data_IF_734927814951
#
_entry.id   IF_734927814951
#
_cell.length_a   1.000
_cell.length_b   1.000
_cell.length_c   1.000
_cell.angle_alpha   90.00
_cell.angle_beta   90.00
_cell.angle_gamma   90.00
#
_symmetry.space_group_name_H-M   'P 1'
#
loop_
_entity.id
_entity.type
_entity.pdbx_description
1 polymer ?
#
# COMPACT_ATOMS: atom_id res chain seq x y z
N UNK A 1 -4.29 10.76 -15.10
CA UNK A 1 -3.29 11.38 -16.88
C UNK A 1 -3.27 12.73 -15.82
N UNK A 2 -4.50 13.26 -14.98
CA UNK A 2 -4.52 14.61 -14.57
C UNK A 2 -3.18 15.04 -13.54
N UNK A 3 -2.89 14.12 -12.69
CA UNK A 3 -1.68 14.83 -11.55
C UNK A 3 -0.63 14.54 -12.30
N UNK A 4 -0.55 14.30 -13.34
CA UNK A 4 1.13 14.11 -13.84
C UNK A 4 1.57 15.43 -15.02
N UNK A 5 0.32 15.75 -15.45
CA UNK A 5 0.01 16.87 -15.83
C UNK A 5 0.58 18.20 -15.76
N UNK A 6 0.48 17.96 -14.16
CA UNK A 6 0.59 19.38 -13.48
C UNK A 6 2.16 19.25 -12.57
N UNK A 7 2.27 17.70 -12.35
CA UNK A 7 3.90 17.56 -11.36
C UNK A 7 4.76 17.67 -12.75
N UNK A 8 4.91 17.43 -14.26
CA UNK A 8 5.93 17.98 -14.91
C UNK A 8 6.15 19.67 -15.07
N UNK A 9 4.95 20.25 -15.27
CA UNK A 9 5.50 21.76 -15.80
C UNK A 9 5.71 22.38 -14.00
N UNK A 10 5.11 22.11 -12.60
CA UNK A 10 6.02 22.14 -11.52
C UNK A 10 7.59 21.77 -11.58
N UNK A 11 7.96 20.70 -11.82
CA UNK A 11 9.52 20.42 -12.03
C UNK A 11 10.24 21.43 -13.12
N UNK A 12 9.61 21.49 -14.12
CA UNK A 12 10.20 22.63 -15.34
C UNK A 12 10.63 24.15 -14.54
N UNK A 13 9.27 24.34 -13.96
CA UNK A 13 9.08 25.88 -12.84
C UNK A 13 10.35 25.57 -11.95
N UNK A 14 10.71 24.94 -11.01
CA UNK A 14 11.13 24.72 -10.32
C UNK A 14 12.66 24.74 -10.56
N UNK A 15 13.46 24.75 -11.64
CA UNK A 15 14.54 24.47 -12.33
C UNK A 15 14.44 25.95 -12.66
N UNK A 16 13.41 26.79 -13.23
CA UNK A 16 13.59 27.65 -14.00
C UNK A 16 13.84 28.59 -13.25
N UNK A 17 13.27 28.75 -12.13
CA UNK A 17 13.21 29.47 -11.20
C UNK A 17 14.43 29.96 -10.18
N UNK A 18 15.16 29.19 -10.41
CA UNK A 18 16.89 28.93 -10.15
C UNK A 18 17.42 29.75 -10.94
N UNK A 19 17.47 29.75 -12.32
CA UNK A 19 17.99 30.70 -13.48
C UNK A 19 17.58 32.32 -13.36
N UNK A 20 16.66 32.77 -13.17
CA UNK A 20 16.10 33.87 -13.15
C UNK A 20 16.90 34.80 -11.47
N UNK A 21 17.42 36.07 -12.02
CA UNK A 21 18.20 36.96 -11.12
C UNK A 21 17.25 37.28 -10.04
N UNK A 22 16.49 36.84 -9.61
CA UNK A 22 15.81 37.79 -8.48
C UNK A 22 16.08 38.00 -6.74
N UNK A 23 15.48 39.26 -6.42
CA UNK A 23 16.07 39.16 -4.54
C UNK A 23 15.95 37.42 -4.37
N UNK A 24 16.54 37.72 -3.17
CA UNK A 24 16.98 36.33 -2.54
C UNK A 24 15.72 35.89 -1.53
N UNK A 25 14.86 37.04 -1.15
CA UNK A 25 13.59 36.77 -0.39
C UNK A 25 12.64 36.59 -1.13
N UNK A 26 12.65 37.01 -2.40
CA UNK A 26 11.26 36.34 -3.67
C UNK A 26 11.95 35.26 -3.80
N UNK A 27 13.15 34.53 -4.11
CA UNK A 27 13.67 33.52 -4.69
C UNK A 27 13.19 32.19 -3.44
N UNK A 28 13.40 32.57 -2.36
CA UNK A 28 13.00 31.44 -1.13
C UNK A 28 11.72 31.42 -0.99
N UNK A 29 10.86 32.23 -0.93
CA UNK A 29 9.59 32.28 -1.56
C UNK A 29 8.67 31.97 -2.20
N UNK A 30 9.65 31.64 -3.47
CA UNK A 30 8.93 30.90 -4.59
C UNK A 30 9.22 29.18 -4.32
N UNK A 31 10.43 29.13 -3.94
CA UNK A 31 11.56 27.59 -3.58
C UNK A 31 10.10 26.85 -2.75
N UNK A 32 9.40 27.90 -1.71
CA UNK A 32 8.86 27.01 -1.12
C UNK A 32 7.31 27.06 -1.19
N UNK A 33 7.30 27.83 -1.76
CA UNK A 33 5.55 27.48 -2.86
C UNK A 33 5.87 26.46 -3.65
N UNK A 34 6.72 26.38 -4.66
CA UNK A 34 6.88 25.11 -5.35
C UNK A 34 7.01 23.64 -4.33
N UNK A 35 8.19 23.85 -3.52
CA UNK A 35 8.12 22.61 -2.49
C UNK A 35 6.71 22.38 -2.22
N UNK A 36 5.83 23.33 -1.72
CA UNK A 36 4.23 22.68 -1.35
C UNK A 36 3.34 22.46 -2.01
N UNK A 37 4.02 22.86 -3.21
CA UNK A 37 2.67 22.47 -4.74
C UNK A 37 3.42 21.08 -4.95
N UNK A 38 4.53 20.57 -5.36
CA UNK A 38 5.33 19.24 -5.50
C UNK A 38 4.51 18.01 -4.64
N UNK A 39 4.92 18.73 -3.40
CA UNK A 39 4.61 17.60 -2.08
C UNK A 39 2.44 17.81 -2.31
N UNK A 40 2.03 18.29 -2.87
CA UNK A 40 0.73 18.47 -2.49
C UNK A 40 0.07 17.51 -3.73
N UNK A 41 0.92 17.98 -4.82
CA UNK A 41 0.65 16.90 -6.12
C UNK A 41 0.87 15.51 -6.09
N UNK A 42 2.26 15.42 -5.67
CA UNK A 42 2.64 14.00 -5.39
C UNK A 42 1.82 13.11 -4.68
N UNK A 43 1.06 13.67 -3.19
CA UNK A 43 0.37 13.36 -2.62
C UNK A 43 -1.22 12.83 -2.92
N UNK A 44 -1.76 14.02 -3.83
CA UNK A 44 -2.93 13.79 -4.82
C UNK A 44 -2.79 12.46 -5.60
N UNK A 45 -1.36 12.63 -6.51
CA UNK A 45 -1.32 11.49 -7.69
C UNK A 45 -1.23 10.43 -6.76
N UNK A 46 -0.63 9.94 -5.57
CA UNK A 46 -0.57 9.17 -4.93
C UNK A 46 -2.03 8.61 -4.68
N UNK A 47 -2.96 9.42 -4.10
CA UNK A 47 -4.38 9.10 -3.77
C UNK A 47 -5.10 8.51 -4.88
N UNK A 48 -5.04 9.46 -5.75
CA UNK A 48 -5.27 9.16 -7.09
C UNK A 48 -4.90 7.54 -8.11
N UNK A 49 -3.90 7.24 -7.66
CA UNK A 49 -3.58 6.00 -7.86
C UNK A 49 -4.16 4.60 -7.10
N UNK A 50 -4.36 5.11 -5.29
CA UNK A 50 -5.26 4.33 -5.05
C UNK A 50 -6.45 4.05 -5.38
N UNK A 51 -6.92 5.26 -5.32
CA UNK A 51 -8.34 5.34 -5.97
C UNK A 51 -8.89 4.33 -7.40
N UNK A 52 -7.73 4.85 -8.16
CA UNK A 52 -7.47 4.05 -9.57
C UNK A 52 -7.45 2.12 -9.32
N UNK A 53 -6.84 1.76 -8.60
CA UNK A 53 -6.63 0.89 -8.21
C UNK A 53 -7.80 0.18 -7.48
N UNK A 54 -8.60 0.69 -6.42
CA UNK A 54 -9.99 0.21 -5.52
C UNK A 54 -10.80 0.25 -6.60
N UNK A 55 -11.12 1.72 -7.44
CA UNK A 55 -12.25 0.90 -8.26
C UNK A 55 -12.09 0.70 -10.19
N UNK A 56 -10.79 -0.41 -10.05
CA UNK A 56 -10.19 -1.21 -11.30
C UNK A 56 -10.84 -2.64 -10.52
N UNK A 57 -10.66 -2.74 -8.84
CA UNK A 57 -11.11 -4.29 -8.37
C UNK A 57 -12.48 -4.41 -8.29
N UNK A 58 -13.16 -2.97 -8.14
CA UNK A 58 -14.82 -2.74 -7.80
C UNK A 58 -15.03 -3.58 -9.28
N UNK A 59 -14.56 -2.63 -10.55
CA UNK A 59 -15.46 -3.18 -11.57
C UNK A 59 -15.70 -4.29 -12.38
N UNK A 60 -14.00 -5.43 -11.88
CA UNK A 60 -14.23 -6.54 -12.48
C UNK A 60 -14.33 -7.56 -11.39
N UNK A 61 -15.41 -6.87 -10.30
CA UNK A 61 -16.19 -7.97 -8.99
C UNK A 61 -17.37 -7.39 -9.25
N UNK A 62 -18.45 -7.09 -10.30
CA UNK A 62 -20.13 -6.39 -10.13
C UNK A 62 -20.70 -7.40 -9.09
N UNK A 63 -21.53 -6.50 -8.25
CA UNK A 63 -22.36 -7.77 -7.05
C UNK A 63 -23.83 -7.83 -8.26
N UNK A 64 -23.81 -7.52 -8.95
CA UNK A 64 -25.56 -7.92 -9.40
C UNK A 64 -25.81 -9.41 -9.71
N UNK A 65 -25.22 -9.91 -9.66
CA UNK A 65 -25.24 -11.66 -9.78
C UNK A 65 -26.12 -12.35 -8.15
N UNK A 66 -27.01 -12.74 -8.12
CA UNK A 66 -27.52 -13.04 -6.89
C UNK A 66 -26.89 -14.41 -6.36
N UNK A 67 -25.86 -14.45 -5.51
CA UNK A 67 -25.14 -14.95 -4.62
C UNK A 67 -23.42 -14.75 -5.24
N UNK A 68 -23.32 -13.75 -4.86
CA UNK A 68 -21.85 -13.10 -5.70
C UNK A 68 -21.47 -12.57 -3.66
N UNK A 69 -21.28 -14.17 -2.81
CA UNK A 69 -20.39 -13.70 -1.39
C UNK A 69 -18.97 -13.10 -1.84
N UNK A 70 -18.20 -13.76 -2.19
CA UNK A 70 -17.02 -13.58 -2.89
C UNK A 70 -16.84 -12.17 -3.09
N UNK A 71 -17.59 -11.70 -4.34
CA UNK A 71 -17.70 -10.64 -4.72
C UNK A 71 -17.58 -9.32 -3.65
N UNK A 72 -18.57 -9.40 -2.75
CA UNK A 72 -18.44 -8.75 -1.44
C UNK A 72 -17.78 -8.72 -0.95
N UNK A 73 -16.49 -9.79 -0.29
CA UNK A 73 -15.60 -9.95 0.44
C UNK A 73 -14.32 -9.15 -0.55
N UNK A 74 -14.55 -9.15 -1.59
CA UNK A 74 -13.32 -8.52 -2.23
C UNK A 74 -13.38 -7.33 -2.31
N UNK A 75 -14.17 -6.48 -2.72
CA UNK A 75 -15.38 -5.36 -2.88
C UNK A 75 -14.76 -4.56 -0.98
N UNK A 76 -15.55 -5.38 -0.41
CA UNK A 76 -15.02 -4.49 0.91
C UNK A 76 -13.65 -4.76 1.37
N UNK A 77 -12.62 -5.29 1.55
CA UNK A 77 -11.54 -6.16 1.39
C UNK A 77 -10.63 -4.78 1.00
N UNK A 78 -11.17 -4.55 -0.47
CA UNK A 78 -10.42 -3.38 -1.46
C UNK A 78 -10.62 -1.97 -0.78
N UNK A 79 -11.51 -1.52 -0.26
CA UNK A 79 -12.27 -0.43 0.12
C UNK A 79 -11.91 -0.26 1.63
N UNK A 80 -11.58 -1.00 2.14
CA UNK A 80 -10.91 -1.03 3.58
C UNK A 80 -9.45 -0.74 3.60
N UNK A 81 -8.93 -1.60 2.64
CA UNK A 81 -7.90 -1.67 2.60
C UNK A 81 -7.15 0.11 1.67
N UNK A 82 -8.32 0.42 0.56
CA UNK A 82 -7.61 1.51 -0.30
C UNK A 82 -7.98 2.92 1.10
N UNK A 83 -9.06 2.84 1.91
CA UNK A 83 -9.30 3.81 3.04
C UNK A 83 -8.07 4.20 4.19
N UNK A 84 -7.46 2.83 4.44
CA UNK A 84 -6.17 2.61 5.27
C UNK A 84 -5.16 3.54 4.29
N UNK A 85 -4.71 2.86 3.33
CA UNK A 85 -3.67 3.62 2.05
C UNK A 85 -3.94 4.88 2.06
N UNK A 86 -4.96 5.52 1.52
CA UNK A 86 -5.63 6.85 1.56
C UNK A 86 -5.11 7.79 3.09
N UNK A 87 -5.41 7.58 3.57
CA UNK A 87 -5.27 7.98 4.89
C UNK A 87 -3.94 8.17 5.40
N UNK A 88 -2.90 7.20 5.26
CA UNK A 88 -1.30 6.87 5.12
C UNK A 88 -0.98 8.05 4.69
N UNK A 89 -1.43 8.11 3.30
CA UNK A 89 -0.63 8.94 2.52
C UNK A 89 -0.43 10.12 2.56
N UNK A 90 -1.97 10.48 3.07
CA UNK A 90 -2.68 12.09 3.46
C UNK A 90 -1.62 12.23 4.63
N UNK A 91 -1.49 11.38 5.81
CA UNK A 91 -1.31 11.66 6.92
C UNK A 91 0.72 12.35 6.65
N UNK A 92 1.05 11.40 5.98
CA UNK A 92 2.29 11.65 5.44
C UNK A 92 2.39 12.81 4.70
N UNK A 93 1.94 12.89 3.67
CA UNK A 93 1.83 14.27 2.75
C UNK A 93 1.53 15.89 3.82
N UNK A 94 0.90 15.67 4.74
CA UNK A 94 0.23 16.69 5.58
C UNK A 94 1.59 16.78 6.44
N UNK A 95 2.04 15.96 7.07
CA UNK A 95 3.18 16.09 8.08
C UNK A 95 4.46 16.60 7.26
N UNK A 96 4.79 16.24 6.05
CA UNK A 96 6.09 16.23 5.01
C UNK A 96 5.51 17.45 4.61
N UNK A 97 4.37 18.36 4.42
CA UNK A 97 4.04 19.99 4.46
C UNK A 97 4.11 20.38 5.79
N UNK A 98 3.62 20.41 7.07
CA UNK A 98 3.95 21.10 7.79
C UNK A 98 5.41 20.97 8.51
N UNK A 99 6.33 19.84 7.70
CA UNK A 99 8.22 20.24 8.52
C UNK A 99 8.45 21.32 7.70
N UNK A 100 7.77 21.74 6.58
CA UNK A 100 8.36 22.77 5.82
C UNK A 100 8.86 24.08 6.42
N UNK A 101 7.55 24.39 7.35
CA UNK A 101 6.91 25.74 8.02
C UNK A 101 8.23 25.47 9.70
N UNK A 102 8.88 26.60 9.35
CA UNK A 102 9.98 26.43 10.64
C UNK A 102 8.73 26.43 12.17
N UNK A 103 7.88 27.60 11.73
CA UNK A 103 6.75 28.35 12.90
C UNK A 103 6.42 26.05 13.55
N UNK A 104 5.91 25.62 12.56
CA UNK A 104 4.97 24.04 12.87
C UNK A 104 6.12 23.22 12.38
N UNK A 105 6.84 23.22 12.26
CA UNK A 105 7.94 21.81 11.86
C UNK A 105 8.28 20.87 12.93
N UNK A 106 8.03 21.30 13.92
CA UNK A 106 7.61 20.64 15.48
C UNK A 106 6.41 19.80 15.29
N UNK A 107 5.13 19.89 14.99
CA UNK A 107 4.06 19.01 14.75
C UNK A 107 4.16 17.86 13.69
N UNK A 108 4.65 18.64 12.66
CA UNK A 108 5.02 17.50 11.77
C UNK A 108 5.95 16.17 11.74
N UNK A 109 7.14 16.74 13.07
CA UNK A 109 8.03 15.54 13.09
C UNK A 109 7.18 14.57 14.12
N UNK A 110 6.48 15.08 14.74
CA UNK A 110 5.97 14.47 15.84
C UNK A 110 4.86 13.45 15.56
N UNK A 111 3.89 13.70 14.59
CA UNK A 111 3.57 13.47 13.77
C UNK A 111 4.04 11.79 12.59
N UNK A 112 5.31 12.41 12.10
CA UNK A 112 6.01 11.03 11.16
C UNK A 112 6.58 10.13 12.41
N UNK A 113 6.90 10.54 13.75
CA UNK A 113 7.40 9.88 14.86
C UNK A 113 6.25 8.83 15.29
N UNK A 114 4.91 9.59 15.41
CA UNK A 114 3.31 9.02 15.94
C UNK A 114 3.34 7.45 14.59
N UNK A 115 3.26 8.10 13.38
CA UNK A 115 3.04 7.31 12.34
C UNK A 115 4.14 5.92 12.14
N UNK A 116 5.67 6.59 12.60
CA UNK A 116 6.47 5.24 12.43
C UNK A 116 6.56 4.54 13.70
N UNK A 117 5.96 4.35 14.85
CA UNK A 117 5.49 4.14 16.03
C UNK A 117 4.43 3.04 15.36
N UNK A 118 2.89 3.58 15.11
CA UNK A 118 2.23 3.11 14.89
C UNK A 118 2.16 1.69 13.64
N UNK A 119 3.36 1.97 12.97
CA UNK A 119 3.85 1.26 11.63
C UNK A 119 4.71 0.02 11.93
N UNK A 120 5.38 0.20 13.11
CA UNK A 120 5.97 -0.77 13.78
C UNK A 120 5.29 -1.92 14.78
N UNK A 121 4.65 -1.29 14.99
CA UNK A 121 3.43 -1.84 16.07
C UNK A 121 2.45 -2.99 15.32
N UNK A 122 2.08 -2.18 14.06
CA UNK A 122 1.37 -2.86 12.89
C UNK A 122 2.10 -3.64 11.96
N UNK A 123 3.58 -3.77 11.87
CA UNK A 123 4.24 -4.08 11.04
C UNK A 123 4.49 -5.53 12.35
N UNK A 124 4.54 -5.67 13.42
CA UNK A 124 4.99 -6.95 14.28
C UNK A 124 3.24 -7.52 14.21
N UNK A 125 2.28 -7.10 14.24
CA UNK A 125 1.17 -7.48 14.37
C UNK A 125 0.60 -8.47 12.99
N UNK A 126 1.71 -8.23 11.89
CA UNK A 126 1.18 -8.20 10.68
C UNK A 126 2.31 -9.71 10.52
N UNK A 127 3.08 -9.74 11.56
CA UNK A 127 4.15 -10.61 11.10
C UNK A 127 4.05 -12.00 10.91
N UNK A 128 2.56 -12.73 11.57
CA UNK A 128 2.37 -14.21 11.05
C UNK A 128 1.53 -14.31 9.83
N UNK A 129 1.29 -12.76 9.06
CA UNK A 129 0.45 -12.96 8.00
C UNK A 129 1.38 -12.76 6.52
N UNK A 130 2.40 -12.15 6.77
CA UNK A 130 4.15 -12.06 5.90
C UNK A 130 4.45 -13.46 6.37
N UNK A 131 5.13 -14.53 7.15
CA UNK A 131 5.74 -15.57 7.68
C UNK A 131 4.77 -16.57 6.49
N UNK A 132 3.44 -16.81 6.55
CA UNK A 132 2.45 -17.45 6.29
C UNK A 132 2.75 -17.26 4.31
N UNK A 133 2.49 -16.30 3.95
CA UNK A 133 2.66 -15.81 2.41
C UNK A 133 4.38 -16.00 1.73
N UNK A 134 5.03 -15.96 3.07
CA UNK A 134 6.95 -16.40 2.36
C UNK A 134 6.90 -17.92 2.35
N UNK A 135 6.60 -18.34 3.19
CA UNK A 135 5.98 -19.94 3.42
C UNK A 135 5.89 -20.15 2.39
N UNK A 136 4.68 -20.09 1.64
CA UNK A 136 3.47 -20.51 0.67
C UNK A 136 4.27 -20.07 -0.62
N UNK A 137 4.98 -18.98 -0.92
CA UNK A 137 5.96 -18.56 -2.05
C UNK A 137 7.10 -19.85 -1.84
N UNK A 138 8.03 -20.33 -0.88
CA UNK A 138 8.78 -21.14 -0.70
C UNK A 138 8.19 -22.30 -1.80
N UNK A 139 7.05 -22.62 -0.77
CA UNK A 139 6.61 -23.95 -1.58
C UNK A 139 6.13 -24.07 -2.80
N UNK A 140 5.82 -22.78 -3.44
CA UNK A 140 5.27 -22.47 -4.99
C UNK A 140 6.82 -22.32 -5.78
N UNK A 141 8.07 -22.07 -5.11
CA UNK A 141 9.03 -21.78 -6.01
C UNK A 141 9.93 -22.97 -5.61
N UNK A 142 10.72 -23.75 -4.61
CA UNK A 142 11.12 -24.81 -4.37
C UNK A 142 10.38 -26.16 -4.11
N UNK A 143 9.21 -26.47 -4.64
CA UNK A 143 8.46 -27.73 -4.73
C UNK A 143 8.96 -28.56 -3.49
N UNK A 144 8.96 -28.27 -2.14
CA UNK A 144 9.45 -29.50 -1.65
C UNK A 144 8.34 -30.74 -1.03
N UNK A 145 7.14 -30.10 -1.45
CA UNK A 145 6.06 -30.52 -1.53
C UNK A 145 5.31 -30.45 -2.67
N UNK A 146 4.44 -31.40 -3.64
CA UNK A 146 3.36 -31.85 -4.68
C UNK A 146 2.41 -31.60 -4.09
N UNK A 147 1.16 -31.00 -5.30
CA UNK A 147 -0.07 -31.75 -5.45
C UNK A 147 0.03 -33.91 -5.39
N UNK A 148 -1.14 -34.42 -4.60
CA UNK A 148 -1.15 -35.56 -4.52
C UNK A 148 0.38 -36.73 -4.23
N UNK A 149 1.04 -35.55 -3.61
CA UNK A 149 2.59 -36.82 -2.45
C UNK A 149 1.26 -37.05 -0.98
N UNK A 150 2.05 -38.41 -0.94
CA UNK A 150 1.79 -38.91 0.03
C UNK A 150 2.78 -38.25 1.87
N UNK A 151 2.13 -37.85 2.23
CA UNK A 151 2.66 -36.97 3.58
C UNK A 151 2.13 -37.74 4.70
N UNK A 152 3.05 -37.88 6.07
CA UNK A 152 2.74 -37.96 7.26
C UNK A 152 2.31 -36.61 8.40
N UNK A 153 1.40 -36.20 8.72
CA UNK A 153 0.78 -35.07 9.37
C UNK A 153 0.71 -35.40 10.67
N UNK A 154 1.14 -34.75 11.94
CA UNK A 154 0.83 -35.35 13.52
C UNK A 154 0.37 -37.32 13.57
N UNK A 155 1.07 -37.80 12.76
CA UNK A 155 1.08 -38.83 12.82
C UNK A 155 0.43 -40.21 11.80
N UNK A 156 -0.58 -39.35 11.10
CA UNK A 156 -1.66 -40.25 10.83
C UNK A 156 -1.05 -39.77 8.73
N UNK A 157 -1.13 -40.66 7.68
CA UNK A 157 -1.26 -40.85 6.70
C UNK A 157 -2.59 -40.02 5.79
N UNK A 158 -1.49 -38.98 4.93
CA UNK A 158 -2.65 -38.26 4.12
C UNK A 158 -1.83 -38.30 2.80
N UNK A 159 -2.85 -37.35 1.93
CA UNK A 159 -2.39 -36.91 0.49
C UNK A 159 -2.58 -35.22 0.22
N UNK A 160 -1.84 -34.79 -0.22
CA UNK A 160 -2.07 -33.72 -0.64
C UNK A 160 -3.16 -33.26 -1.82
N UNK A 161 -4.05 -32.84 -1.60
CA UNK A 161 -5.08 -32.14 -2.10
C UNK A 161 -5.51 -30.80 -2.61
N UNK A 162 -4.57 -29.91 -1.93
CA UNK A 162 -4.52 -28.39 -2.56
C UNK A 162 -3.04 -27.72 -1.50
N UNK A 163 -2.37 -27.13 -2.67
CA UNK A 163 -1.57 -26.23 -2.19
C UNK A 163 -2.30 -24.73 -2.19
N UNK A 164 -2.53 -24.00 -0.75
CA UNK A 164 -2.76 -22.10 -1.45
C UNK A 164 -1.36 -21.83 -0.66
N UNK A 165 -1.47 -20.38 -1.04
CA UNK A 165 -0.97 -19.63 -0.32
C UNK A 165 -0.30 -19.56 0.99
N UNK A 166 -1.56 -19.96 2.44
CA UNK A 166 -1.48 -19.76 3.48
C UNK A 166 -1.74 -20.91 4.20
N UNK A 167 -1.90 -21.66 3.45
CA UNK A 167 -2.37 -23.50 4.17
C UNK A 167 -2.20 -24.50 2.99
N UNK A 168 -2.10 -25.38 4.02
CA UNK A 168 -1.83 -26.74 2.60
C UNK A 168 -3.61 -27.91 3.19
N UNK A 169 -4.04 -28.28 2.30
CA UNK A 169 -5.12 -29.51 2.69
C UNK A 169 -4.44 -30.39 2.26
N UNK A 170 -4.67 -31.37 3.36
CA UNK A 170 -3.98 -32.88 3.64
C UNK A 170 -5.40 -33.92 3.64
N UNK A 171 -5.97 -34.64 2.58
CA UNK A 171 -6.82 -35.48 2.84
C UNK A 171 -6.34 -36.76 2.99
N UNK A 172 -7.15 -37.19 4.56
CA UNK A 172 -6.67 -38.23 5.54
C UNK A 172 -7.01 -39.47 5.18
N UNK A 173 -6.82 -40.59 5.55
CA UNK A 173 -7.33 -41.97 4.64
C UNK A 173 -8.90 -43.05 5.19
N UNK A 174 -9.50 -41.47 6.10
CA UNK A 174 -10.30 -41.29 6.74
C UNK A 174 -11.56 -40.86 5.96
N UNK A 175 -11.27 -39.74 4.95
CA UNK A 175 -11.69 -38.89 3.98
C UNK A 175 -11.69 -37.40 4.94
N UNK A 176 -11.34 -37.25 6.00
CA UNK A 176 -11.11 -36.00 6.35
C UNK A 176 -9.95 -35.34 6.51
#
# INVERSE_FOLDING_TARGET
TVPMAFALPLLFVSVAVRTVPMPESQLELWIHLLRLALLACVTWLLVRIVGAIESSILRRNPMEIADNLHARRIQTQARVLSRIAMGTIILLGVSLALMTFPAVRQIGTTLLASAGIMGLVAGIAARPVFGNLIAGLQIALAQPIRLDDVVIVEGEWGRIEEISSTYVVVRIWDER
#
